data_IF_953225583817
#
_entry.id   IF_953225583817
#
_cell.length_a   1.000
_cell.length_b   1.000
_cell.length_c   1.000
_cell.angle_alpha   90.00
_cell.angle_beta   90.00
_cell.angle_gamma   90.00
#
_symmetry.space_group_name_H-M   'P 1'
#
loop_
_entity.id
_entity.type
_entity.pdbx_description
1 polymer ?
#
# COMPACT_ATOMS: atom_id res chain seq x y z
N UNK A 1 -11.16 -6.28 3.48
CA UNK A 1 -10.84 -7.13 3.06
C UNK A 1 -9.02 -7.17 3.49
N UNK A 2 -9.06 -7.07 2.22
CA UNK A 2 -7.40 -6.77 2.05
C UNK A 2 -6.36 -6.07 2.56
N UNK A 3 -6.99 -4.38 3.14
CA UNK A 3 -6.06 -3.52 3.91
C UNK A 3 -6.10 -3.76 5.19
N UNK A 4 -6.93 -5.10 6.01
CA UNK A 4 -7.04 -5.30 7.16
C UNK A 4 -5.98 -6.65 7.21
N UNK A 5 -5.87 -7.43 6.45
CA UNK A 5 -5.08 -8.80 6.53
C UNK A 5 -3.58 -8.32 5.83
N UNK A 6 -3.18 -7.19 5.47
CA UNK A 6 -2.03 -6.61 4.81
C UNK A 6 -0.76 -7.29 5.91
N UNK A 7 -1.24 -6.79 6.85
CA UNK A 7 -0.05 -7.26 8.32
C UNK A 7 0.04 -8.39 8.94
N UNK A 8 -1.49 -9.07 9.13
CA UNK A 8 -1.22 -10.42 9.73
C UNK A 8 -1.57 -11.99 8.81
N UNK A 9 -2.11 -11.74 7.63
CA UNK A 9 -2.13 -12.99 6.41
C UNK A 9 -1.81 -11.73 4.74
N UNK A 10 -0.62 -11.49 4.69
CA UNK A 10 -0.28 -10.92 3.34
C UNK A 10 -0.76 -11.84 2.06
N UNK A 11 -0.78 -13.06 2.18
CA UNK A 11 -0.73 -13.95 0.63
C UNK A 11 -3.07 -13.90 0.97
N UNK A 12 -3.23 -14.07 1.68
CA UNK A 12 -4.86 -13.83 1.99
C UNK A 12 -4.97 -12.57 1.27
N UNK A 13 -4.53 -11.15 2.00
CA UNK A 13 -4.54 -9.95 1.49
C UNK A 13 -4.37 -9.85 -0.05
N UNK A 14 -3.66 -10.57 -0.55
CA UNK A 14 -3.18 -10.65 -2.31
C UNK A 14 -4.29 -11.58 -2.67
N UNK A 15 -5.01 -12.12 -2.38
CA UNK A 15 -5.75 -12.97 -3.20
C UNK A 15 -7.15 -12.76 -3.05
N UNK A 16 -7.57 -11.46 -2.23
CA UNK A 16 -8.46 -10.94 -2.17
C UNK A 16 -8.41 -9.38 -2.64
N UNK A 17 -7.29 -8.78 -2.78
CA UNK A 17 -7.26 -8.11 -3.78
C UNK A 17 -7.02 -8.37 -5.43
N UNK A 18 -6.59 -9.88 -5.58
CA UNK A 18 -6.56 -10.41 -6.68
C UNK A 18 -7.81 -10.63 -7.78
N UNK A 19 -8.84 -10.76 -6.37
CA UNK A 19 -10.51 -11.79 -6.67
C UNK A 19 -10.98 -9.67 -6.98
N UNK A 20 -10.61 -8.62 -6.45
CA UNK A 20 -11.00 -7.88 -6.45
C UNK A 20 -10.84 -6.75 -8.58
N UNK A 21 -9.21 -7.31 -8.50
CA UNK A 21 -8.95 -7.37 -10.16
C UNK A 21 -9.56 -7.76 -11.17
N UNK A 22 -10.26 -8.92 -11.01
CA UNK A 22 -11.14 -9.42 -12.05
C UNK A 22 -12.32 -8.48 -12.53
N UNK A 23 -12.89 -7.18 -11.79
CA UNK A 23 -13.80 -6.72 -12.12
C UNK A 23 -13.30 -5.18 -12.30
N UNK A 24 -12.32 -4.92 -11.41
CA UNK A 24 -11.69 -3.29 -11.35
C UNK A 24 -10.75 -3.84 -12.56
N UNK A 25 -9.93 -4.08 -13.33
CA UNK A 25 -8.56 -4.69 -14.12
C UNK A 25 -8.00 -3.06 -14.54
N UNK A 26 -8.74 -2.01 -15.30
CA UNK A 26 -9.02 -0.60 -15.34
C UNK A 26 -8.60 0.64 -14.48
N UNK A 27 -8.90 0.00 -13.26
CA UNK A 27 -9.08 1.22 -12.49
C UNK A 27 -7.62 1.43 -11.43
N UNK A 28 -6.85 2.29 -11.35
CA UNK A 28 -5.06 2.69 -10.93
C UNK A 28 -5.34 2.08 -9.41
N UNK A 29 -6.36 2.33 -8.64
CA UNK A 29 -6.14 1.63 -7.13
C UNK A 29 -6.52 0.51 -7.09
N UNK A 30 -6.91 -0.29 -7.69
CA UNK A 30 -7.38 -1.69 -8.15
C UNK A 30 -6.28 -2.27 -8.17
N UNK A 31 -5.40 -1.86 -9.19
CA UNK A 31 -3.60 -1.99 -9.38
C UNK A 31 -2.87 -1.98 -7.95
N UNK A 32 -3.31 -1.07 -7.58
CA UNK A 32 -2.08 -0.39 -6.73
C UNK A 32 -2.19 -1.29 -5.70
N UNK A 33 -3.84 -1.82 -5.22
CA UNK A 33 -4.04 -2.69 -4.14
C UNK A 33 -3.35 -3.90 -4.57
N UNK A 34 -3.35 -4.67 -5.63
CA UNK A 34 -2.90 -5.95 -5.95
C UNK A 34 -1.12 -5.67 -5.32
N UNK A 35 -0.88 -4.90 -6.08
CA UNK A 35 0.54 -4.61 -5.76
C UNK A 35 1.09 -4.39 -4.76
N UNK A 36 0.46 -3.67 -3.83
CA UNK A 36 0.93 -3.51 -2.63
C UNK A 36 0.95 -4.92 -1.97
N UNK A 37 -0.40 -5.67 -1.96
CA UNK A 37 -0.90 -7.14 -1.39
C UNK A 37 0.44 -8.01 -1.63
N UNK A 38 0.57 -8.08 -2.96
CA UNK A 38 1.57 -8.84 -3.55
C UNK A 38 3.07 -8.82 -3.07
N UNK A 39 3.58 -7.18 -3.15
CA UNK A 39 4.85 -7.03 -2.61
C UNK A 39 4.95 -7.64 -1.24
N UNK A 40 3.67 -6.94 -0.23
CA UNK A 40 3.70 -7.56 1.07
C UNK A 40 4.31 -9.33 1.50
N UNK A 41 3.00 -9.54 0.37
CA UNK A 41 3.51 -11.23 0.39
C UNK A 41 4.46 -11.69 -0.09
N UNK A 42 5.94 -10.69 -0.48
CA UNK A 42 6.69 -11.49 -0.84
C UNK A 42 6.79 -12.37 -2.85
N UNK A 43 5.73 -11.52 -3.52
CA UNK A 43 5.15 -11.90 -4.83
C UNK A 43 6.03 -10.89 -5.62
N UNK A 44 7.47 -10.49 -5.35
CA UNK A 44 8.03 -9.28 -5.92
C UNK A 44 7.55 -9.63 -7.71
N UNK A 45 7.68 -10.23 -8.30
CA UNK A 45 7.35 -10.74 -9.76
C UNK A 45 5.77 -10.19 -10.04
N UNK A 46 4.99 -10.29 -9.54
CA UNK A 46 3.86 -10.31 -9.60
C UNK A 46 3.36 -8.75 -9.23
N UNK A 47 4.02 -7.93 -8.04
CA UNK A 47 4.09 -6.75 -7.24
C UNK A 47 4.11 -5.98 -8.38
N UNK A 48 5.69 -6.05 -8.84
CA UNK A 48 6.26 -4.87 -10.08
C UNK A 48 5.65 -5.55 -11.46
N UNK A 49 4.79 -6.01 -11.84
CA UNK A 49 3.31 -6.36 -13.01
C UNK A 49 2.70 -5.36 -13.17
N UNK A 50 2.11 -5.55 -11.45
CA UNK A 50 0.82 -4.35 -11.11
C UNK A 50 1.31 -2.55 -10.74
N UNK A 51 2.38 -2.86 -10.34
CA UNK A 51 3.16 -1.18 -10.10
C UNK A 51 3.47 -0.70 -12.06
N UNK A 52 4.00 -1.76 -12.48
CA UNK A 52 4.31 -0.93 -13.90
C UNK A 52 2.62 -0.44 -14.85
N UNK A 53 1.64 -1.48 -14.36
CA UNK A 53 0.50 -1.18 -15.13
C UNK A 53 -0.30 -0.21 -14.36
N UNK A 54 -0.22 -0.30 -13.36
CA UNK A 54 -0.34 1.52 -12.33
C UNK A 54 -0.08 2.78 -12.85
N UNK A 55 0.83 2.68 -13.06
CA UNK A 55 1.99 3.33 -13.66
C UNK A 55 1.51 3.56 -15.80
N UNK A 56 1.19 2.69 -16.20
CA UNK A 56 0.81 2.90 -17.18
C UNK A 56 -0.66 3.33 -17.36
N UNK A 57 -1.51 3.01 -16.63
CA UNK A 57 -2.75 3.72 -16.38
C UNK A 57 -2.92 5.17 -15.92
N UNK A 58 -2.30 5.33 -14.92
CA UNK A 58 -2.16 6.81 -14.08
C UNK A 58 -1.22 7.48 -14.24
N UNK A 59 -0.39 7.24 -15.13
CA UNK A 59 0.97 8.30 -15.19
C UNK A 59 1.89 8.72 -14.04
N UNK A 60 1.49 7.92 -12.94
CA UNK A 60 1.89 8.42 -11.52
C UNK A 60 3.18 7.37 -11.32
N UNK A 61 4.22 7.86 -10.87
CA UNK A 61 5.49 7.20 -10.93
C UNK A 61 5.52 6.54 -9.05
N UNK A 62 4.76 6.95 -7.98
CA UNK A 62 4.62 7.10 -6.56
C UNK A 62 5.29 5.41 -6.31
N UNK A 63 5.12 4.53 -6.97
CA UNK A 63 5.85 3.32 -6.57
C UNK A 63 6.92 2.56 -7.20
N UNK A 64 8.07 3.91 -7.37
CA UNK A 64 8.80 3.70 -8.16
C UNK A 64 10.09 3.32 -6.83
N UNK A 65 10.06 3.54 -5.69
CA UNK A 65 10.90 2.64 -4.93
C UNK A 65 10.33 1.16 -4.27
N UNK A 66 9.11 0.98 -4.38
CA UNK A 66 8.77 -0.44 -4.05
C UNK A 66 9.29 -1.30 -5.94
N UNK A 67 9.22 -0.79 -7.03
CA UNK A 67 9.37 -1.17 -8.41
C UNK A 67 10.92 -1.72 -7.67
N UNK A 68 11.65 -0.45 -7.66
CA UNK A 68 13.11 -0.82 -7.51
C UNK A 68 13.53 -1.73 -6.40
N UNK A 69 12.37 -2.42 -5.41
CA UNK A 69 12.66 -3.35 -4.16
C UNK A 69 12.36 -4.64 -4.89
N UNK A 70 11.75 -4.61 -5.71
CA UNK A 70 11.10 -5.66 -6.08
C UNK A 70 12.33 -6.54 -6.84
N UNK A 71 12.70 -5.77 -7.83
CA UNK A 71 14.01 -6.21 -8.48
C UNK A 71 15.31 -6.32 -7.93
N UNK A 72 15.21 -5.78 -6.59
CA UNK A 72 16.43 -6.39 -5.34
C UNK A 72 15.89 -7.62 -4.88
N UNK A 73 14.41 -8.04 -4.45
CA UNK A 73 13.84 -8.73 -3.81
C UNK A 73 14.23 -9.77 -4.81
N UNK A 74 14.52 -10.00 -6.42
CA UNK A 74 14.71 -10.82 -7.48
C UNK A 74 16.02 -11.29 -7.48
N UNK A 75 17.17 -10.26 -6.52
CA UNK A 75 18.25 -10.82 -7.42
C UNK A 75 18.80 -10.16 -8.29
N UNK A 76 18.50 -8.51 -8.43
CA UNK A 76 18.68 -7.67 -9.37
C UNK A 76 19.20 -6.33 -9.50
N UNK A 77 19.92 -6.38 -8.20
CA UNK A 77 20.05 -5.34 -7.73
C UNK A 77 20.70 -4.15 -8.20
N UNK A 78 21.31 -4.52 -9.36
CA UNK A 78 21.76 -3.23 -10.59
C UNK A 78 20.42 -2.65 -11.24
N UNK A 79 19.55 -3.58 -11.22
CA UNK A 79 18.01 -3.20 -12.27
C UNK A 79 17.30 -1.66 -10.92
N UNK A 80 17.91 -2.37 -9.63
CA UNK A 80 17.26 -1.99 -8.78
C UNK A 80 17.72 -0.38 -8.90
N UNK A 81 19.10 -0.29 -9.11
CA UNK A 81 20.12 0.80 -9.50
C UNK A 81 19.56 1.81 -10.36
N UNK A 82 19.23 1.26 -11.85
CA UNK A 82 18.97 1.60 -12.87
C UNK A 82 17.68 2.57 -12.72
N UNK A 83 16.65 1.31 -11.76
CA UNK A 83 15.46 2.69 -11.54
C UNK A 83 15.32 3.52 -10.74
N UNK A 84 16.30 3.44 -9.98
CA UNK A 84 16.43 4.42 -8.77
C UNK A 84 16.93 5.37 -9.16
N UNK A 85 17.78 5.67 -10.22
CA UNK A 85 18.39 7.01 -11.11
C UNK A 85 18.01 7.35 -12.64
N UNK A 86 16.79 6.46 -12.57
CA UNK A 86 15.46 7.48 -13.63
C UNK A 86 15.43 8.31 -13.54
N UNK A 87 14.83 9.17 -14.81
CA UNK A 87 14.34 10.08 -15.16
C UNK A 87 12.49 10.88 -13.89
N UNK A 88 11.80 9.54 -13.65
CA UNK A 88 11.11 9.22 -12.97
C UNK A 88 11.53 9.83 -11.62
N UNK A 89 12.51 9.64 -10.94
CA UNK A 89 12.74 9.96 -9.60
C UNK A 89 12.14 11.49 -9.49
N UNK A 90 12.77 11.99 -10.89
CA UNK A 90 12.39 13.96 -10.19
C UNK A 90 10.90 13.99 -10.12
N UNK A 91 9.82 12.94 -10.36
CA UNK A 91 8.43 13.17 -10.03
C UNK A 91 8.23 12.80 -9.05
N UNK A 92 8.76 12.14 -8.28
CA UNK A 92 8.73 11.85 -7.08
C UNK A 92 8.44 13.40 -5.72
N UNK A 93 7.13 12.89 -4.51
CA UNK A 93 7.58 13.69 -3.72
C UNK A 93 9.16 13.64 -2.62
N UNK A 94 9.20 14.42 -1.37
CA UNK A 94 10.10 14.27 -0.77
C UNK A 94 10.19 12.69 0.08
N UNK A 95 9.10 12.40 0.23
CA UNK A 95 9.12 10.89 1.12
C UNK A 95 9.27 9.65 0.46
N UNK A 96 8.65 9.51 -0.68
CA UNK A 96 9.16 8.53 -1.87
C UNK A 96 10.68 8.91 -2.25
N UNK A 97 11.62 10.27 -2.69
CA UNK A 97 13.06 9.93 -2.66
C UNK A 97 13.31 9.85 -1.51
N UNK A 98 13.03 9.73 0.05
CA UNK A 98 13.94 9.38 0.96
C UNK A 98 13.78 7.98 0.73
N UNK A 99 12.46 7.11 0.57
CA UNK A 99 12.21 5.41 0.28
C UNK A 99 13.21 4.99 -1.12
N UNK A 100 13.31 6.15 -2.03
CA UNK A 100 14.13 5.28 -3.15
C UNK A 100 15.32 4.95 -2.82
N UNK A 101 16.17 6.34 -2.35
CA UNK A 101 17.32 6.48 -1.62
C UNK A 101 18.12 5.41 -0.94
N UNK A 102 17.23 4.63 0.04
CA UNK A 102 17.07 3.60 1.24
C UNK A 102 16.73 2.62 0.43
N UNK A 103 16.26 2.44 -0.43
CA UNK A 103 16.00 1.22 -1.72
C UNK A 103 17.67 1.14 -2.56
N UNK A 104 17.88 1.90 -2.83
CA UNK A 104 19.29 2.33 -3.51
C UNK A 104 20.73 1.93 -2.76
N UNK A 105 20.59 2.00 -1.25
CA UNK A 105 21.67 2.23 -0.68
C UNK A 105 21.44 0.40 0.04
N UNK A 106 20.26 0.08 0.08
CA UNK A 106 20.49 -1.35 -0.06
C UNK A 106 20.79 -2.50 -1.08
N UNK A 107 20.18 -1.94 -2.17
CA UNK A 107 20.98 -2.37 -3.54
C UNK A 107 22.55 -2.67 -3.83
N UNK A 108 22.94 -1.32 -3.45
CA UNK A 108 25.02 -0.89 -3.05
C UNK A 108 25.30 -2.07 -2.09
N UNK A 109 24.91 -2.49 -1.39
CA UNK A 109 24.90 -2.99 0.06
C UNK A 109 24.73 -4.72 -0.44
N UNK A 110 24.09 -5.05 -1.37
CA UNK A 110 24.20 -6.56 -2.03
C UNK A 110 24.95 -6.63 -2.61
N UNK A 111 25.21 -5.68 -3.31
CA UNK A 111 26.55 -5.82 -3.92
C UNK A 111 27.67 -5.76 -3.54
N UNK A 112 27.74 -5.62 -1.86
CA UNK A 112 29.14 -5.43 -1.20
C UNK A 112 29.87 -4.03 -1.29
N UNK A 113 29.08 -3.21 -1.60
CA UNK A 113 29.46 -1.92 -2.02
C UNK A 113 28.93 -0.71 -0.74
N UNK A 114 29.47 -0.79 0.27
CA UNK A 114 29.42 -0.50 1.52
C UNK A 114 29.29 1.07 1.72
N UNK A 115 30.33 1.62 0.56
CA UNK A 115 30.75 2.73 0.79
C UNK A 115 29.56 3.83 -0.57
N UNK A 116 29.40 2.87 -1.48
CA UNK A 116 28.49 3.44 -2.11
C UNK A 116 27.10 3.76 -1.53
N UNK A 117 27.03 2.37 -0.77
CA UNK A 117 25.46 2.68 -0.04
C UNK A 117 25.07 3.62 1.04
N UNK A 118 26.36 4.38 1.57
CA UNK A 118 26.46 5.28 2.57
C UNK A 118 26.07 6.88 1.15
N UNK A 119 26.86 6.58 0.12
CA UNK A 119 26.70 7.97 -1.02
C UNK A 119 25.35 8.01 -1.17
N UNK A 120 24.47 6.71 -1.48
CA UNK A 120 23.13 6.86 -2.12
C UNK A 120 22.05 7.68 -1.19
N UNK A 121 22.43 7.25 -0.04
CA UNK A 121 21.60 8.62 1.12
C UNK A 121 21.99 9.81 1.63
N UNK A 122 23.23 10.44 0.81
CA UNK A 122 23.14 11.09 1.25
C UNK A 122 22.88 12.57 -0.06
N UNK A 123 21.48 12.02 0.01
CA UNK A 123 20.36 12.98 -0.65
C UNK A 123 19.78 14.36 0.04
N UNK A 124 19.47 15.60 -0.35
CA UNK A 124 19.23 17.03 0.46
C UNK A 124 17.96 16.37 1.73
N UNK A 125 17.11 15.47 1.26
CA UNK A 125 16.56 15.31 2.49
C UNK A 125 16.71 14.61 4.08
N UNK A 126 18.48 14.63 3.58
CA UNK A 126 18.75 13.80 4.88
C UNK A 126 19.56 14.79 5.67
N UNK A 127 18.91 16.02 6.12
CA UNK A 127 18.63 17.23 7.27
C UNK A 127 19.19 16.68 8.96
N UNK A 128 20.40 15.80 9.66
CA UNK A 128 20.07 15.59 11.01
C UNK A 128 18.90 16.74 12.02
N UNK A 129 18.78 18.12 11.11
CA UNK A 129 18.47 19.01 12.09
C UNK A 129 16.98 19.12 11.87
N UNK A 130 16.00 18.31 11.03
CA UNK A 130 14.53 18.30 10.69
C UNK A 130 13.99 16.66 10.72
N UNK A 131 12.79 16.94 11.11
CA UNK A 131 12.27 15.81 11.54
C UNK A 131 10.71 15.76 10.30
N UNK A 132 10.81 15.21 9.50
CA UNK A 132 9.80 14.56 9.04
C UNK A 132 9.26 13.21 9.10
N UNK A 133 8.05 12.80 8.85
CA UNK A 133 7.49 11.58 8.62
C UNK A 133 8.72 10.59 8.17
N UNK A 134 9.09 10.95 7.01
CA UNK A 134 10.36 9.64 6.87
C UNK A 134 11.45 9.89 7.61
N UNK A 135 11.95 10.74 8.16
CA UNK A 135 13.20 11.71 8.91
C UNK A 135 13.72 10.29 9.79
N UNK A 136 13.11 9.81 10.81
CA UNK A 136 13.65 8.62 11.18
C UNK A 136 13.99 7.24 10.62
N UNK A 137 13.32 6.53 9.78
CA UNK A 137 13.49 5.77 8.68
C UNK A 137 15.02 5.72 7.77
N UNK A 138 14.78 7.14 7.23
CA UNK A 138 15.83 7.99 6.64
C UNK A 138 16.92 7.74 7.41
N UNK A 139 17.70 8.07 8.69
CA UNK A 139 18.43 8.16 9.78
C UNK A 139 18.84 6.88 10.20
N UNK A 140 17.93 5.85 10.67
CA UNK A 140 18.36 4.53 10.70
C UNK A 140 19.00 3.88 9.32
N UNK A 141 18.69 3.93 7.79
CA UNK A 141 19.29 3.42 6.93
C UNK A 141 20.37 3.85 7.32
N UNK A 142 20.76 5.26 7.20
CA UNK A 142 22.08 6.06 6.97
C UNK A 142 23.41 5.33 7.86
N UNK A 143 22.63 5.53 9.54
CA UNK A 143 23.63 4.79 10.43
C UNK A 143 23.71 3.06 9.99
N UNK A 144 22.78 2.42 9.71
CA UNK A 144 23.38 1.33 9.42
C UNK A 144 24.05 0.87 8.60
N UNK A 145 23.98 1.92 7.19
CA UNK A 145 25.00 2.04 5.72
C UNK A 145 26.47 2.56 6.71
N UNK A 146 26.12 3.31 7.43
CA UNK A 146 27.36 4.29 7.91
C UNK A 146 28.06 2.52 8.84
N UNK A 147 27.32 2.08 9.55
CA UNK A 147 27.94 1.14 10.27
C UNK A 147 28.59 -0.09 9.68
N UNK A 148 27.98 -0.84 8.44
CA UNK A 148 28.11 -1.64 6.98
C UNK A 148 30.04 -1.07 6.82
N UNK A 149 29.78 0.15 6.27
CA UNK A 149 31.15 1.26 6.05
C UNK A 149 32.25 1.13 7.12
N UNK A 150 31.97 0.69 8.37
CA UNK A 150 32.75 0.62 9.19
C UNK A 150 33.05 2.24 9.72
N UNK A 151 32.43 3.12 9.95
CA UNK A 151 32.26 4.22 10.52
C UNK A 151 31.12 4.23 11.66
N UNK A 152 31.67 3.60 12.92
CA UNK A 152 30.63 3.51 13.57
C UNK A 152 30.42 4.46 14.80
N UNK A 153 31.45 5.77 14.37
CA UNK A 153 31.26 6.79 15.12
C UNK A 153 30.54 7.88 14.72
N UNK A 154 30.32 8.06 13.73
CA UNK A 154 29.18 8.75 12.81
C UNK A 154 28.15 7.77 12.52
N UNK A 155 27.50 6.61 12.47
CA UNK A 155 26.59 5.96 12.86
C UNK A 155 26.13 6.29 14.16
N UNK A 156 26.79 6.24 15.23
CA UNK A 156 26.31 6.51 16.65
C UNK A 156 25.66 7.84 16.78
N UNK A 157 25.97 8.68 16.18
CA UNK A 157 25.11 10.08 15.77
C UNK A 157 24.06 9.80 15.25
N UNK A 158 23.87 9.23 14.41
CA UNK A 158 22.70 9.20 13.70
C UNK A 158 21.45 8.22 14.51
N UNK A 159 21.77 7.15 15.00
CA UNK A 159 21.11 6.31 15.89
C UNK A 159 20.51 7.13 16.94
N UNK A 160 21.48 8.13 17.92
CA UNK A 160 20.74 9.21 18.39
C UNK A 160 19.63 9.96 17.94
N UNK A 161 19.68 10.17 17.15
CA UNK A 161 18.82 11.24 16.76
C UNK A 161 17.41 10.68 15.90
N UNK A 162 17.86 9.13 15.66
CA UNK A 162 16.30 8.32 15.75
C UNK A 162 15.51 9.35 16.91
N UNK A 163 15.76 8.92 17.98
CA UNK A 163 14.44 9.02 18.90
C UNK A 163 14.33 10.37 19.52
N UNK A 164 15.78 11.41 18.76
CA UNK A 164 15.32 13.11 18.55
C UNK A 164 13.99 13.14 17.54
N UNK A 165 13.84 12.75 16.57
CA UNK A 165 12.98 13.13 15.21
C UNK A 165 11.67 12.18 15.60
N UNK A 166 11.58 11.09 16.30
CA UNK A 166 10.47 10.01 16.65
C UNK A 166 10.04 10.89 17.83
N UNK A 167 10.75 11.55 18.93
CA UNK A 167 10.10 12.16 20.31
C UNK A 167 9.52 13.67 19.54
N UNK A 168 10.10 14.20 18.50
CA UNK A 168 9.61 15.46 17.86
C UNK A 168 8.39 14.87 17.02
N UNK A 169 7.98 14.43 16.55
CA UNK A 169 6.83 13.32 15.52
C UNK A 169 5.64 13.27 16.50
N UNK A 170 6.24 12.30 17.28
CA UNK A 170 5.17 11.56 18.58
C UNK A 170 5.10 10.59 18.39
N UNK A 171 5.84 9.70 16.99
CA UNK A 171 5.84 8.53 17.07
C UNK A 171 6.48 7.58 17.28
N UNK A 172 6.57 6.21 17.48
CA UNK A 172 7.39 5.37 17.70
C UNK A 172 7.26 4.97 19.40
N UNK A 173 8.54 4.77 20.01
CA UNK A 173 8.10 4.89 21.78
C UNK A 173 7.60 5.97 22.30
N UNK A 174 7.18 7.50 21.47
CA UNK A 174 6.38 8.68 21.68
C UNK A 174 4.90 8.49 21.56
N UNK A 175 4.19 7.65 20.50
CA UNK A 175 3.02 7.41 19.90
C UNK A 175 2.01 7.58 21.28
N UNK A 176 1.14 8.20 21.43
CA UNK A 176 -0.12 8.03 22.01
C UNK A 176 -0.71 6.93 22.02
N UNK A 177 -1.19 5.87 23.19
CA UNK A 177 -1.72 4.86 22.62
C UNK A 177 -2.77 4.94 22.57
N UNK A 178 -3.58 4.40 21.50
CA UNK A 178 -5.19 4.42 20.46
C UNK A 178 -5.54 3.63 21.95
N UNK A 179 -6.53 4.93 22.57
CA UNK A 179 -7.64 4.42 23.93
C UNK A 179 -8.85 3.95 23.04
N UNK A 180 -8.78 2.70 22.56
CA UNK A 180 -9.81 2.15 22.04
C UNK A 180 -11.23 1.82 23.03
N UNK A 181 -12.15 2.63 23.23
CA UNK A 181 -13.69 2.96 24.06
C UNK A 181 -14.43 1.57 23.47
N UNK A 182 -13.74 0.75 24.33
CA UNK A 182 -14.57 -0.84 24.44
C UNK A 182 -15.60 -0.48 25.44
N UNK A 183 -16.39 0.80 25.10
CA UNK A 183 -17.40 1.00 25.30
C UNK A 183 -18.58 -0.19 25.90
N UNK A 184 -18.74 -0.48 27.61
CA UNK A 184 -19.96 -1.21 27.79
C UNK A 184 -21.32 -0.59 26.54
N UNK A 185 -21.62 -1.56 26.03
CA UNK A 185 -22.44 -0.49 24.76
C UNK A 185 -23.39 -0.46 25.82
N UNK A 186 -24.04 1.02 25.61
CA UNK A 186 -24.56 1.84 26.87
C UNK A 186 -26.21 1.39 26.52
N UNK A 187 -26.32 0.74 25.34
CA UNK A 187 -27.45 0.57 24.97
C UNK A 187 -27.76 -1.26 25.87
N UNK A 188 -26.75 -1.71 25.62
CA UNK A 188 -26.67 -3.25 26.72
C UNK A 188 -27.21 -2.95 28.29
N UNK A 189 -26.31 -1.67 28.63
CA UNK A 189 -26.29 -1.59 30.01
C UNK A 189 -28.09 -0.75 30.35
N UNK A 190 -28.54 0.07 29.14
CA UNK A 190 -29.61 0.26 29.71
C UNK A 190 -30.59 -1.04 29.23
N UNK A 191 -30.66 -1.92 28.69
CA UNK A 191 -31.95 -3.00 28.52
C UNK A 191 -30.97 -4.24 30.05
N UNK A 192 -29.89 -4.13 30.39
CA UNK A 192 -30.14 -4.92 32.19
C UNK A 192 -30.87 -3.99 32.63
N UNK A 193 -30.94 -2.95 32.83
CA UNK A 193 -31.53 -1.94 34.05
C UNK A 193 -32.80 -2.22 33.39
N UNK A 194 -33.68 -1.93 32.21
CA UNK A 194 -34.56 -2.22 31.66
C UNK A 194 -35.37 -3.69 32.74
N UNK A 195 -34.27 -4.10 32.45
CA UNK A 195 -34.28 -6.09 32.40
C UNK A 195 -34.26 -5.98 34.15
N UNK A 196 -33.86 -5.34 35.11
CA UNK A 196 -33.63 -5.39 36.43
C UNK A 196 -35.09 -4.38 36.88
N UNK A 197 -35.46 -3.36 36.38
CA UNK A 197 -36.43 -2.26 36.88
C UNK A 197 -37.97 -3.52 36.47
N UNK A 198 -37.98 -4.43 35.41
CA UNK A 198 -39.11 -5.06 35.44
C UNK A 198 -38.96 -6.36 35.95
N UNK A 199 -37.62 -7.03 37.10
CA UNK A 199 -37.93 -7.88 37.44
C UNK A 199 -38.16 -7.23 39.24
N UNK A 200 -37.37 -6.13 39.40
CA UNK A 200 -38.15 -5.17 40.50
C UNK A 200 -39.71 -5.33 40.55
N UNK A 201 -40.27 -4.66 39.65
CA UNK A 201 -41.93 -4.46 39.27
C UNK A 201 -42.59 -5.67 39.41
N UNK A 202 -41.78 -7.06 39.16
CA UNK A 202 -42.95 -8.27 39.45
C UNK A 202 -42.74 -8.65 40.55
N UNK A 203 -41.68 -8.47 41.41
CA UNK A 203 -41.54 -8.52 42.60
C UNK A 203 -42.13 -7.82 44.10
N UNK A 204 -42.82 -6.87 43.41
CA UNK A 204 -43.95 -6.46 44.87
C UNK A 204 -45.18 -7.10 44.84
N UNK A 205 -45.65 -7.23 46.08
CA UNK A 205 -46.60 -8.11 46.60
C UNK A 205 -47.90 -7.74 46.15
N UNK A 206 -48.88 -8.12 44.94
CA UNK A 206 -50.50 -7.69 44.42
C UNK A 206 -51.07 -7.98 45.76
N UNK A 207 -51.48 -7.07 47.07
CA UNK A 207 -52.50 -6.38 47.64
C UNK A 207 -53.48 -6.53 46.62
N UNK A 208 -54.71 -7.50 47.14
CA UNK A 208 -55.91 -7.24 46.60
C UNK A 208 -57.06 -6.96 47.21
N UNK A 209 -57.45 -5.80 46.32
CA UNK A 209 -58.59 -5.40 47.21
C UNK A 209 -59.56 -4.60 46.03
N UNK A 210 -60.78 -4.99 45.94
CA UNK A 210 -62.14 -4.89 45.21
C UNK A 210 -62.37 -2.91 45.67
N UNK A 211 -63.25 -2.40 44.50
CA UNK A 211 -64.28 -2.73 43.87
C UNK A 211 -64.99 -2.00 42.91
N UNK A 212 -65.25 -2.28 41.45
CA UNK A 212 -66.89 -1.70 41.04
C UNK A 212 -67.03 -0.31 40.58
N UNK A 213 -67.14 -0.10 39.47
CA UNK A 213 -68.46 0.54 38.92
C UNK A 213 -68.09 1.19 37.67
N UNK A 214 -68.84 0.80 36.43
CA UNK A 214 -70.10 0.64 35.89
C UNK A 214 -69.96 1.87 35.39
N UNK A 215 -70.46 1.70 33.52
CA UNK A 215 -71.39 2.84 32.75
C UNK A 215 -70.51 3.10 31.67
N UNK A 216 -70.90 2.72 30.22
CA UNK A 216 -71.57 3.77 28.94
C UNK A 216 -70.69 3.70 27.69
N UNK A 217 -71.40 2.90 26.62
CA UNK A 217 -71.19 3.64 25.42
C UNK A 217 -70.11 3.48 24.51
N UNK A 218 -70.11 2.75 23.61
CA UNK A 218 -70.49 2.35 22.62
C UNK A 218 -70.21 3.44 21.22
N UNK A 219 -69.06 3.56 20.08
CA UNK A 219 -69.55 3.87 18.67
C UNK A 219 -68.55 3.00 17.88
N UNK A 220 -69.16 2.27 17.17
CA UNK A 220 -68.66 1.33 16.55
C UNK A 220 -67.96 1.40 14.94
N UNK A 221 -67.28 0.24 14.20
CA UNK A 221 -66.75 0.03 13.10
C UNK A 221 -67.21 1.12 11.87
N UNK A 222 -66.42 0.76 10.69
CA UNK A 222 -64.97 0.29 10.14
C UNK A 222 -64.88 1.03 8.69
N UNK A 223 -63.41 1.48 8.65
CA UNK A 223 -63.38 1.19 7.30
C UNK A 223 -62.62 0.65 5.93
N UNK A 224 -62.92 -0.06 5.40
CA UNK A 224 -62.85 -1.30 4.51
C UNK A 224 -62.00 0.05 3.39
N UNK A 225 -60.41 -1.04 2.72
CA UNK A 225 -61.06 -0.17 1.12
C UNK A 225 -60.45 -1.13 0.30
N UNK A 226 -61.33 -1.72 -1.05
CA UNK A 226 -60.85 -2.77 -2.05
C UNK A 226 -60.20 -2.83 -2.92
N UNK A 227 -60.22 -4.17 -3.26
CA UNK A 227 -58.89 -4.66 -4.45
C UNK A 227 -59.63 -4.50 -5.77
N UNK A 228 -58.94 -4.08 -6.73
CA UNK A 228 -59.37 -3.81 -8.28
C UNK A 228 -57.92 -4.00 -8.69
N UNK A 229 -57.86 -4.68 -9.58
CA UNK A 229 -56.85 -5.07 -10.80
C UNK A 229 -56.59 -4.20 -11.75
N UNK A 230 -55.08 -3.68 -12.19
CA UNK A 230 -55.06 -4.73 -13.79
C UNK A 230 -53.64 -4.74 -13.86
N UNK A 231 -53.28 -5.63 -14.96
CA UNK A 231 -51.87 -5.69 -15.20
C UNK A 231 -50.89 -4.58 -16.10
N UNK A 232 -49.76 -5.24 -16.61
CA UNK A 232 -48.82 -5.11 -17.86
C UNK A 232 -47.78 -5.58 -17.80
N UNK A 233 -47.42 -6.67 -18.99
CA UNK A 233 -46.13 -6.72 -19.11
C UNK A 233 -44.94 -6.01 -19.46
N UNK A 234 -44.02 -6.98 -20.11
CA UNK A 234 -42.54 -6.60 -21.01
C UNK A 234 -41.19 -6.41 -20.04
N UNK A 235 -40.23 -6.48 -20.35
CA UNK A 235 -39.73 -7.68 -20.98
C UNK A 235 -38.22 -8.02 -20.66
N UNK A 236 -37.44 -9.07 -21.32
CA UNK A 236 -36.40 -9.74 -20.84
C UNK A 236 -35.78 -9.08 -21.43
N UNK A 237 -34.05 -8.16 -21.36
CA UNK A 237 -33.38 -8.34 -22.57
C UNK A 237 -31.85 -8.78 -21.64
N UNK A 238 -31.13 -10.22 -22.23
CA UNK A 238 -29.98 -10.24 -21.65
C UNK A 238 -29.17 -9.75 -22.66
N UNK A 239 -28.26 -8.91 -22.24
CA UNK A 239 -27.18 -8.33 -23.27
C UNK A 239 -25.86 -9.61 -22.67
N UNK A 240 -26.07 -9.93 -23.75
CA UNK A 240 -24.49 -11.16 -24.14
C UNK A 240 -23.34 -10.14 -24.93
N UNK A 241 -22.50 -10.18 -24.42
CA UNK A 241 -21.52 -9.23 -24.81
C UNK A 241 -20.00 -10.16 -25.63
N UNK A 242 -20.27 -9.84 -26.55
CA UNK A 242 -19.06 -10.64 -27.72
C UNK A 242 -17.96 -10.84 -27.26
N UNK A 243 -16.72 -11.66 -27.27
CA UNK A 243 -15.88 -11.68 -27.13
C UNK A 243 -15.62 -11.70 -28.81
N UNK A 244 -14.63 -10.39 -29.33
CA UNK A 244 -13.94 -10.63 -30.18
C UNK A 244 -12.53 -10.62 -30.23
N UNK A 245 -11.78 -12.04 -30.16
CA UNK A 245 -10.18 -11.90 -30.70
C UNK A 245 -10.33 -11.59 -31.79
N UNK A 246 -8.96 -10.97 -32.00
CA UNK A 246 -8.58 -10.72 -33.37
C UNK A 246 -7.29 -10.69 -32.68
N UNK A 247 -6.88 -11.91 -33.60
CA UNK A 247 -5.53 -12.45 -33.51
C UNK A 247 -4.68 -11.63 -34.70
N UNK A 248 -3.79 -11.13 -33.94
CA UNK A 248 -2.11 -11.20 -35.30
C UNK A 248 -0.97 -10.58 -34.48
N UNK A 249 -0.59 -12.12 -34.99
CA UNK A 249 1.00 -12.47 -34.57
C UNK A 249 1.90 -12.61 -35.54
N UNK A 250 2.48 -11.72 -35.66
CA UNK A 250 4.26 -11.87 -36.21
C UNK A 250 4.43 -12.21 -37.87
N UNK A 251 4.87 -10.93 -38.47
CA UNK A 251 5.39 -11.38 -40.31
C UNK A 251 7.12 -11.17 -38.80
N UNK A 252 8.71 -11.87 -39.21
CA UNK A 252 9.42 -11.10 -39.13
C UNK A 252 10.61 -10.53 -40.24
N UNK A 253 11.07 -9.90 -39.99
CA UNK A 253 11.87 -10.07 -41.54
C UNK A 253 13.58 -10.34 -40.96
N UNK A 254 13.94 -11.26 -41.11
CA UNK A 254 15.40 -11.34 -41.56
C UNK A 254 15.63 -11.71 -42.90
N UNK A 255 16.80 -11.37 -43.27
CA UNK A 255 17.53 -11.65 -44.42
C UNK A 255 18.44 -10.14 -45.14
N UNK A 256 19.76 -9.89 -44.86
CA UNK A 256 20.83 -11.00 -44.93
C UNK A 256 22.54 -10.52 -44.63
N UNK A 257 23.42 -10.95 -44.83
CA UNK A 257 24.63 -10.84 -44.40
C UNK A 257 25.73 -10.09 -45.30
N UNK A 258 27.03 -9.05 -45.31
CA UNK A 258 28.02 -9.29 -45.81
C UNK A 258 29.14 -8.81 -45.26
N UNK A 259 30.05 -9.28 -45.38
CA UNK A 259 31.82 -9.15 -44.88
C UNK A 259 32.56 -8.14 -44.64
N UNK A 260 33.38 -8.18 -43.77
CA UNK A 260 34.86 -7.47 -43.73
C UNK A 260 35.23 -6.53 -45.19
N UNK A 261 35.87 -5.88 -44.35
CA UNK A 261 37.68 -5.33 -45.17
C UNK A 261 38.36 -4.42 -43.89
N UNK A 262 39.19 -5.43 -43.30
CA UNK A 262 40.49 -5.37 -42.73
C UNK A 262 41.53 -4.18 -43.53
N UNK A 263 41.95 -3.07 -42.68
CA UNK A 263 43.17 -2.67 -42.73
C UNK A 263 43.33 -2.01 -41.48
N UNK A 264 44.51 -2.17 -40.28
CA UNK A 264 45.44 -2.42 -40.48
C UNK A 264 45.92 -1.26 -40.78
N UNK A 265 46.64 -0.29 -39.90
CA UNK A 265 48.31 0.06 -39.56
C UNK A 265 48.20 1.21 -38.14
N UNK A 266 48.83 0.80 -37.30
CA UNK A 266 50.31 2.14 -36.94
C UNK A 266 49.35 3.28 -36.11
N UNK A 267 49.60 2.75 -34.94
CA UNK A 267 50.42 3.33 -33.41
C UNK A 267 52.13 3.47 -33.34
N UNK A 268 53.13 4.16 -33.05
CA UNK A 268 52.69 5.10 -32.48
C UNK A 268 54.34 6.60 -32.86
N UNK A 269 53.47 7.41 -32.17
CA UNK A 269 54.98 8.72 -32.56
C UNK A 269 55.48 8.82 -31.10
N UNK A 270 56.66 8.55 -30.48
CA UNK A 270 57.15 9.16 -28.90
C UNK A 270 57.84 10.14 -29.82
N UNK A 271 57.14 11.20 -28.22
CA UNK A 271 58.46 12.64 -28.94
C UNK A 271 59.24 12.41 -27.12
N UNK A 272 60.49 12.15 -27.74
CA UNK A 272 61.78 11.98 -26.54
C UNK A 272 62.95 12.99 -27.18
N UNK A 273 63.43 14.27 -27.36
CA UNK A 273 64.37 14.76 -27.06
C UNK A 273 64.28 16.12 -26.61
N UNK A 274 64.98 16.39 -25.68
CA UNK A 274 66.24 16.91 -25.24
C UNK A 274 66.14 18.71 -25.25
N UNK A 275 66.43 19.05 -24.32
CA UNK A 275 67.31 20.34 -24.48
C UNK A 275 68.11 20.27 -22.88
#
# INVERSE_FOLDING_TARGET
>A
MAGRLIEDDPEAAFQHALAASRRGGRIGAVREAVGMTAYAAGRYDDALREFRTFRRITGSSIHLAHMADCERGLGRPEKALELAHSDERNMLDNANKAELAIVASGARSDMGDHEGAVAELEIPQLDINRAFSFSPRLFEAYADALSAAGRSSEASKWYRQIGVAEKALGVGEFEEPEIVDLGWDEAEERREAEERRAKAAAASPRDDAGEERDGGTAEDAGHAPSDEDDDEETGLAEDEIGIHETDDAVEPTEGAPLEADAADEQAPGGEEHQA
#
